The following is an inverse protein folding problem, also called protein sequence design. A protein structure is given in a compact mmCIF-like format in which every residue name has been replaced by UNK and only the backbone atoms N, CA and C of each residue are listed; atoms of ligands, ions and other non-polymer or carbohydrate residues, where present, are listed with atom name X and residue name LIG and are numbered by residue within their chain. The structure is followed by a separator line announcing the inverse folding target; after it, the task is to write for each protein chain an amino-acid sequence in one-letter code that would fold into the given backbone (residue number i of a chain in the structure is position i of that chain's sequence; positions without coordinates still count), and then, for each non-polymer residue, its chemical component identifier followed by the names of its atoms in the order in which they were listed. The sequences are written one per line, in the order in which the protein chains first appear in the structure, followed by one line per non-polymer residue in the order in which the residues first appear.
data_IF_573762723493
#
_entry.id   IF_573762723493
#
_cell.length_a   1.000
_cell.length_b   1.000
_cell.length_c   1.000
_cell.angle_alpha   90.00
_cell.angle_beta   90.00
_cell.angle_gamma   90.00
#
_symmetry.space_group_name_H-M   'P 1'
#
loop_
_entity.id
_entity.type
_entity.pdbx_description
1 polymer ?
#
# COMPACT_ATOMS: atom_id res chain seq x y z
N UNK A 1 5.75 -14.15 -38.22
CA UNK A 1 5.47 -13.80 -36.97
C UNK A 1 3.90 -14.19 -36.85
N UNK A 2 3.70 -14.96 -35.61
CA UNK A 2 2.18 -15.53 -34.99
C UNK A 2 1.81 -14.40 -34.01
N UNK A 3 0.51 -14.01 -34.46
CA UNK A 3 -0.32 -12.77 -33.83
C UNK A 3 -1.64 -13.40 -33.28
N UNK A 4 -1.85 -13.45 -32.44
CA UNK A 4 -2.96 -14.02 -31.21
C UNK A 4 -4.22 -12.49 -31.61
N UNK A 5 -5.40 -13.07 -32.40
CA UNK A 5 -6.92 -11.80 -32.22
C UNK A 5 -7.22 -12.64 -31.71
N UNK A 6 -8.45 -11.49 -30.53
CA UNK A 6 -9.38 -12.05 -30.20
C UNK A 6 -10.68 -11.02 -29.99
N UNK A 7 -11.98 -11.14 -30.49
CA UNK A 7 -13.15 -10.45 -30.31
C UNK A 7 -12.64 -9.25 -28.87
N UNK A 8 -12.30 -9.94 -27.79
CA UNK A 8 -12.40 -9.22 -26.33
C UNK A 8 -11.37 -8.36 -26.62
N UNK A 9 -10.86 -8.23 -27.30
CA UNK A 9 -9.55 -7.01 -27.82
C UNK A 9 -9.97 -6.72 -29.12
N UNK A 10 -10.63 -5.89 -29.29
CA UNK A 10 -11.26 -5.42 -30.50
C UNK A 10 -10.09 -4.40 -31.44
N UNK A 11 -8.70 -4.22 -30.32
CA UNK A 11 -7.76 -3.51 -31.46
C UNK A 11 -6.65 -4.87 -32.03
N UNK A 12 -7.00 -6.15 -31.17
CA UNK A 12 -6.13 -6.91 -32.29
C UNK A 12 -6.76 -7.66 -33.12
N UNK A 13 -7.70 -7.28 -33.62
CA UNK A 13 -8.23 -7.83 -35.14
C UNK A 13 -7.69 -6.81 -36.27
N UNK A 14 -6.55 -5.54 -35.57
CA UNK A 14 -6.19 -4.78 -36.96
C UNK A 14 -4.65 -5.16 -37.14
N UNK A 15 -4.31 -5.99 -38.07
CA UNK A 15 -3.07 -6.49 -38.42
C UNK A 15 -2.36 -5.70 -39.55
N UNK A 16 -0.92 -5.45 -39.48
CA UNK A 16 -0.44 -4.60 -40.38
C UNK A 16 0.57 -5.60 -40.80
N UNK A 17 0.61 -6.09 -42.55
CA UNK A 17 0.69 -6.86 -42.92
C UNK A 17 1.74 -6.44 -44.21
N UNK A 18 2.83 -6.64 -44.31
CA UNK A 18 3.80 -6.74 -45.52
C UNK A 18 3.23 -6.72 -46.63
N UNK A 19 3.42 -5.64 -48.36
CA UNK A 19 3.55 -6.24 -48.86
C UNK A 19 3.76 -6.85 -49.70
N UNK A 20 2.88 -8.07 -50.57
CA UNK A 20 3.19 -9.42 -50.50
C UNK A 20 3.25 -10.38 -50.07
N UNK A 21 3.19 -10.31 -48.50
CA UNK A 21 2.99 -11.47 -47.59
C UNK A 21 1.74 -11.89 -48.06
N UNK A 22 1.46 -13.33 -47.45
CA UNK A 22 1.03 -14.40 -47.38
C UNK A 22 0.03 -13.98 -45.59
N UNK A 23 -1.33 -14.17 -45.30
CA UNK A 23 -1.31 -14.20 -43.98
C UNK A 23 -2.45 -15.86 -43.82
N UNK A 24 -1.95 -16.69 -43.33
CA UNK A 24 -2.89 -17.70 -42.92
C UNK A 24 -3.62 -17.40 -41.62
N UNK A 25 -4.81 -17.70 -40.96
CA UNK A 25 -5.56 -17.31 -40.06
C UNK A 25 -5.52 -19.22 -39.75
N UNK A 26 -5.58 -19.22 -38.06
CA UNK A 26 -5.67 -20.48 -37.21
C UNK A 26 -6.77 -19.85 -36.15
N UNK A 27 -8.06 -21.29 -36.60
CA UNK A 27 -9.06 -21.14 -35.43
C UNK A 27 -8.66 -21.85 -34.33
N UNK A 28 -8.32 -21.69 -33.30
CA UNK A 28 -8.48 -22.44 -32.11
C UNK A 28 -8.91 -22.62 -30.96
N UNK A 29 -10.62 -22.30 -31.76
CA UNK A 29 -11.76 -22.65 -31.12
C UNK A 29 -12.05 -24.13 -31.12
N UNK A 30 -12.53 -24.58 -30.15
CA UNK A 30 -13.03 -26.16 -29.85
C UNK A 30 -13.73 -26.52 -31.80
N UNK A 31 -13.93 -27.89 -32.09
CA UNK A 31 -14.42 -28.26 -33.20
C UNK A 31 -15.90 -27.78 -33.07
N UNK A 32 -16.63 -27.46 -33.71
CA UNK A 32 -18.05 -27.25 -34.20
C UNK A 32 -18.18 -26.02 -33.69
N UNK A 33 -17.24 -24.72 -33.29
CA UNK A 33 -17.50 -23.55 -32.74
C UNK A 33 -17.87 -22.93 -33.80
N UNK A 34 -19.26 -21.61 -33.98
CA UNK A 34 -19.47 -21.14 -35.38
C UNK A 34 -18.79 -19.75 -35.03
N UNK A 35 -17.86 -19.11 -35.61
CA UNK A 35 -17.32 -17.90 -35.75
C UNK A 35 -17.58 -17.15 -36.47
N UNK A 36 -18.50 -15.83 -36.31
CA UNK A 36 -19.17 -15.05 -37.47
C UNK A 36 -18.32 -14.37 -37.67
N UNK A 37 -17.86 -14.02 -38.78
CA UNK A 37 -16.70 -12.96 -39.50
C UNK A 37 -17.69 -12.66 -41.02
N UNK A 38 -17.75 -11.23 -40.87
CA UNK A 38 -18.07 -10.98 -42.69
C UNK A 38 -17.06 -10.71 -43.59
N UNK A 39 -15.50 -10.68 -43.48
CA UNK A 39 -14.86 -10.35 -44.21
C UNK A 39 -13.57 -10.45 -43.19
N UNK A 40 -12.23 -10.70 -44.34
CA UNK A 40 -10.95 -10.65 -44.19
C UNK A 40 -10.49 -9.33 -44.77
N UNK A 41 -9.61 -8.44 -44.45
CA UNK A 41 -9.29 -7.20 -45.09
C UNK A 41 -7.94 -6.87 -44.55
N UNK A 42 -7.18 -6.54 -44.95
CA UNK A 42 -5.51 -6.64 -44.73
C UNK A 42 -5.22 -5.03 -44.67
N UNK A 43 -4.36 -4.52 -43.51
CA UNK A 43 -4.18 -3.11 -43.94
C UNK A 43 -5.35 -2.33 -43.60
N UNK A 44 -6.48 -2.13 -43.18
CA UNK A 44 -7.01 -2.06 -42.59
C UNK A 44 -6.65 -0.43 -41.08
N UNK A 45 -7.19 0.71 -41.75
CA UNK A 45 -7.23 1.41 -40.69
C UNK A 45 -7.96 1.17 -39.16
N UNK A 46 -6.88 1.16 -38.28
CA UNK A 46 -8.04 0.94 -36.79
C UNK A 46 -8.75 2.45 -36.44
N UNK A 47 -9.98 2.15 -36.06
CA UNK A 47 -11.14 3.14 -36.31
C UNK A 47 -10.44 4.26 -35.03
N UNK A 48 -10.79 5.40 -34.98
CA UNK A 48 -10.42 6.56 -33.95
C UNK A 48 -11.58 6.62 -32.71
N UNK A 49 -11.02 5.85 -31.74
CA UNK A 49 -11.59 5.91 -30.71
C UNK A 49 -11.71 6.90 -29.58
N UNK A 50 -12.69 7.90 -29.74
CA UNK A 50 -12.42 9.04 -28.60
C UNK A 50 -12.47 8.29 -27.33
N UNK A 51 -11.34 8.89 -26.25
CA UNK A 51 -10.94 8.61 -24.78
C UNK A 51 -11.21 9.63 -24.21
N UNK A 52 -12.03 9.85 -23.25
CA UNK A 52 -12.19 10.86 -22.13
C UNK A 52 -10.92 10.89 -21.30
N UNK A 53 -10.72 9.72 -20.89
CA UNK A 53 -9.82 9.11 -20.12
C UNK A 53 -8.61 9.39 -20.54
N UNK A 54 -8.53 9.29 -22.02
CA UNK A 54 -6.74 9.81 -22.55
C UNK A 54 -6.64 11.31 -22.47
N UNK A 55 -7.78 11.82 -22.80
CA UNK A 55 -7.85 13.36 -23.02
C UNK A 55 -7.77 14.23 -21.85
N UNK A 56 -8.04 13.64 -20.74
CA UNK A 56 -7.73 13.90 -19.43
C UNK A 56 -6.16 13.57 -19.21
N UNK A 57 -6.07 12.45 -19.17
CA UNK A 57 -4.76 12.44 -18.75
C UNK A 57 -3.45 13.42 -19.63
N UNK A 58 -3.60 13.40 -20.84
CA UNK A 58 -2.86 14.28 -21.31
C UNK A 58 -3.42 15.55 -21.43
N UNK A 59 -4.23 16.55 -20.60
CA UNK A 59 -4.52 17.18 -19.76
C UNK A 59 -3.97 17.84 -18.90
N UNK A 60 -4.02 16.58 -17.82
CA UNK A 60 -3.67 16.61 -16.69
C UNK A 60 -2.14 16.97 -16.66
N UNK A 61 -1.23 15.78 -17.96
CA UNK A 61 0.13 16.60 -18.10
C UNK A 61 0.35 17.52 -18.48
N UNK A 62 -0.57 18.30 -19.51
CA UNK A 62 0.02 19.39 -19.89
C UNK A 62 0.06 20.57 -19.07
N UNK A 63 -0.69 20.06 -17.91
CA UNK A 63 -1.33 21.25 -16.74
C UNK A 63 -0.29 21.52 -15.81
N UNK A 64 0.32 20.06 -15.48
CA UNK A 64 1.73 19.66 -14.55
C UNK A 64 2.51 20.20 -15.32
N UNK A 65 3.18 20.09 -16.18
CA UNK A 65 4.08 20.98 -17.68
C UNK A 65 4.32 22.31 -17.67
N UNK A 66 2.95 22.60 -17.67
CA UNK A 66 3.01 23.97 -17.66
C UNK A 66 3.09 25.06 -15.76
N UNK A 67 2.55 24.42 -14.98
CA UNK A 67 2.79 24.71 -13.52
C UNK A 67 4.11 24.38 -12.94
N UNK A 68 4.94 23.49 -13.75
CA UNK A 68 5.96 23.29 -13.20
C UNK A 68 7.52 23.81 -13.90
N UNK A 69 7.08 24.32 -15.14
CA UNK A 69 7.96 24.62 -16.50
C UNK A 69 8.84 25.65 -15.34
N UNK A 70 10.11 26.12 -15.95
CA UNK A 70 11.13 26.74 -14.85
C UNK A 70 10.37 28.40 -15.47
N UNK A 71 10.46 29.09 -14.31
CA UNK A 71 9.86 30.49 -14.80
C UNK A 71 8.53 30.61 -14.52
N UNK A 72 7.99 29.54 -14.16
CA UNK A 72 6.56 29.74 -13.79
C UNK A 72 6.18 30.25 -12.41
N UNK A 73 4.71 30.71 -12.12
CA UNK A 73 4.77 31.50 -10.85
C UNK A 73 5.17 30.13 -9.67
N UNK A 74 4.64 29.42 -9.86
CA UNK A 74 5.28 28.18 -8.61
C UNK A 74 6.71 28.32 -8.52
N UNK A 75 7.63 28.76 -9.40
CA UNK A 75 9.36 29.19 -8.92
C UNK A 75 8.86 30.30 -8.21
N UNK A 76 8.41 31.58 -8.60
CA UNK A 76 8.57 32.51 -8.17
C UNK A 76 7.79 32.50 -6.78
N UNK A 77 6.58 31.78 -6.20
CA UNK A 77 6.20 31.93 -4.67
C UNK A 77 7.50 31.46 -3.57
N UNK A 78 7.92 32.01 -3.14
CA UNK A 78 8.88 31.10 -1.48
C UNK A 78 7.97 30.62 -0.75
N UNK A 79 8.63 29.47 -0.39
CA UNK A 79 8.12 28.08 0.78
C UNK A 79 7.43 29.14 1.81
N UNK A 80 6.04 29.04 2.64
CA UNK A 80 6.00 30.05 3.57
C UNK A 80 5.07 28.84 4.49
N UNK A 81 5.45 27.92 5.82
CA UNK A 81 4.69 27.08 6.21
C UNK A 81 3.58 27.50 7.15
N UNK A 82 3.95 29.00 7.61
CA UNK A 82 2.35 29.73 8.03
C UNK A 82 1.77 30.23 7.01
N UNK A 83 1.66 30.31 6.27
CA UNK A 83 1.23 30.66 5.02
C UNK A 83 -0.47 29.60 5.06
N UNK A 84 -1.69 30.70 4.85
CA UNK A 84 -2.70 29.74 5.00
C UNK A 84 -3.07 28.99 3.21
N UNK A 85 -3.19 30.11 2.66
CA UNK A 85 -2.69 29.70 0.81
C UNK A 85 -2.08 28.36 0.77
N UNK A 86 -0.84 27.97 1.64
CA UNK A 86 0.17 27.09 0.98
C UNK A 86 -0.01 25.94 1.87
N UNK A 87 -0.67 26.43 2.87
CA UNK A 87 -1.74 24.85 3.83
C UNK A 87 -3.07 24.61 3.11
N UNK A 88 -3.50 25.21 2.57
CA UNK A 88 -5.11 24.59 1.41
C UNK A 88 -4.45 23.72 0.37
N UNK A 89 -3.05 25.05 0.02
CA UNK A 89 -2.81 24.09 -1.57
C UNK A 89 -2.06 22.84 -1.32
N UNK A 90 -1.43 22.33 -0.15
CA UNK A 90 -0.97 21.09 0.28
C UNK A 90 -2.45 20.19 0.62
N UNK A 91 -3.26 20.34 1.37
CA UNK A 91 -4.71 19.72 1.41
C UNK A 91 -5.43 19.60 0.18
N UNK A 92 -5.42 20.30 -0.52
CA UNK A 92 -5.76 20.08 -2.17
C UNK A 92 -4.97 18.97 -2.66
N UNK A 93 -3.57 19.16 -2.74
CA UNK A 93 -2.38 18.32 -3.19
C UNK A 93 -2.70 16.78 -2.42
N UNK A 94 -3.21 16.48 -1.25
CA UNK A 94 -3.20 15.29 -0.55
C UNK A 94 -4.94 15.14 -0.47
N UNK A 95 -5.86 15.62 -0.43
CA UNK A 95 -7.37 15.57 -1.25
C UNK A 95 -7.49 14.19 -2.07
N UNK A 96 -6.89 14.50 -2.84
CA UNK A 96 -7.10 12.86 -4.27
C UNK A 96 -6.87 11.49 -3.64
N UNK A 97 -5.33 11.66 -2.78
CA UNK A 97 -4.95 10.58 -2.06
C UNK A 97 -5.66 9.84 -1.18
N UNK A 98 -6.34 10.98 -0.12
CA UNK A 98 -7.54 11.04 0.83
C UNK A 98 -8.51 10.05 0.47
N UNK A 99 -9.04 10.98 -0.76
CA UNK A 99 -10.72 10.37 -1.47
C UNK A 99 -9.77 8.81 -1.65
N UNK A 100 -9.01 8.15 -2.93
CA UNK A 100 -8.58 7.16 -3.02
C UNK A 100 -9.00 6.36 -1.94
N UNK A 101 -7.71 6.81 -0.55
CA UNK A 101 -7.83 6.08 0.40
C UNK A 101 -9.08 5.24 1.19
N UNK A 102 -9.82 6.51 1.09
CA UNK A 102 -11.18 5.91 2.31
C UNK A 102 -12.09 5.26 1.18
N UNK A 103 -12.36 5.42 -0.22
CA UNK A 103 -12.53 4.46 -1.11
C UNK A 103 -12.47 3.14 -1.08
N UNK A 104 -11.26 3.03 -1.13
CA UNK A 104 -10.40 1.81 -0.71
C UNK A 104 -10.79 1.16 0.53
N UNK A 105 -10.33 1.89 2.20
CA UNK A 105 -10.79 1.60 3.57
C UNK A 105 -12.61 0.98 3.27
N UNK A 106 -13.29 1.67 2.61
CA UNK A 106 -14.46 1.35 2.35
C UNK A 106 -15.28 0.52 1.55
N UNK A 107 -14.14 0.35 0.46
CA UNK A 107 -14.26 -1.66 -0.37
C UNK A 107 -13.56 -2.64 0.62
N UNK A 108 -12.53 -2.38 1.17
CA UNK A 108 -11.86 -3.18 2.19
C UNK A 108 -12.77 -3.78 2.98
N UNK A 109 -13.14 -2.96 3.49
CA UNK A 109 -14.23 -3.57 4.84
C UNK A 109 -15.71 -4.07 4.37
N UNK A 110 -16.18 -3.81 3.09
CA UNK A 110 -17.27 -4.81 2.10
C UNK A 110 -17.36 -5.75 2.07
N UNK A 111 -15.89 -6.04 1.55
CA UNK A 111 -15.28 -7.45 1.21
C UNK A 111 -14.70 -8.05 1.91
N UNK A 112 -14.02 -7.88 3.02
CA UNK A 112 -13.20 -8.31 3.94
C UNK A 112 -13.70 -9.43 4.54
N UNK A 113 -13.39 -10.78 4.60
CA UNK A 113 -13.91 -11.61 5.81
C UNK A 113 -12.63 -12.70 6.29
N UNK A 114 -12.13 -13.33 7.20
CA UNK A 114 -11.11 -14.21 7.77
C UNK A 114 -10.38 -14.50 7.11
N UNK A 115 -8.88 -14.17 6.83
CA UNK A 115 -7.99 -14.09 5.27
C UNK A 115 -7.39 -15.76 5.97
N UNK A 116 -8.06 -17.16 6.56
CA UNK A 116 -7.33 -18.26 7.31
C UNK A 116 -7.29 -19.50 5.70
N UNK A 117 -6.25 -20.19 5.73
CA UNK A 117 -6.24 -20.84 4.26
C UNK A 117 -5.57 -21.67 5.18
N UNK A 118 -6.74 -23.13 5.75
CA UNK A 118 -6.58 -24.25 6.20
C UNK A 118 -5.74 -25.32 4.95
N UNK A 119 -4.99 -26.11 5.30
CA UNK A 119 -3.98 -27.39 4.99
C UNK A 119 -3.92 -28.02 5.37
N UNK A 120 -4.68 -29.07 5.71
CA UNK A 120 -4.27 -30.57 6.08
C UNK A 120 -3.14 -31.26 6.10
N UNK A 121 -2.38 -31.15 5.26
CA UNK A 121 -1.20 -31.61 4.86
C UNK A 121 -0.05 -30.82 4.83
N UNK A 122 -0.10 -29.46 5.10
CA UNK A 122 1.06 -28.31 5.34
C UNK A 122 0.37 -27.23 6.31
N UNK A 123 1.41 -26.41 6.18
CA UNK A 123 0.62 -25.21 6.58
C UNK A 123 -0.37 -24.73 6.47
N UNK A 124 -1.12 -24.06 7.34
CA UNK A 124 -2.20 -23.63 7.81
C UNK A 124 -1.31 -21.85 7.49
N UNK A 125 -2.38 -21.01 6.39
CA UNK A 125 -1.75 -19.56 6.48
C UNK A 125 -3.07 -19.00 7.13
N UNK A 126 -2.54 -18.04 8.01
CA UNK A 126 -3.47 -17.02 8.56
C UNK A 126 -3.14 -15.90 8.30
N UNK A 127 -3.50 -15.02 7.78
CA UNK A 127 -3.21 -13.60 7.57
C UNK A 127 -3.46 -12.47 7.98
N UNK A 128 -4.51 -12.80 9.63
CA UNK A 128 -5.10 -11.96 10.55
C UNK A 128 -3.95 -11.69 11.64
N UNK A 129 -3.40 -12.57 11.82
CA UNK A 129 -2.70 -12.23 12.71
C UNK A 129 -2.38 -11.25 14.16
N UNK A 130 -2.36 -9.56 12.98
CA UNK A 130 -2.59 -8.98 13.97
C UNK A 130 -3.91 -8.58 14.75
N UNK A 131 -4.69 -8.64 14.18
CA UNK A 131 -6.15 -9.27 14.69
C UNK A 131 -6.55 -10.29 15.97
N UNK A 132 -5.64 -11.31 15.68
CA UNK A 132 -5.94 -12.51 16.89
C UNK A 132 -4.91 -11.50 17.58
N UNK A 133 -3.65 -11.20 17.83
CA UNK A 133 -3.11 -10.62 18.49
C UNK A 133 -3.75 -9.46 19.38
N UNK A 134 -4.39 -8.54 18.74
CA UNK A 134 -5.46 -7.49 19.63
C UNK A 134 -6.48 -8.36 20.26
N UNK A 135 -7.29 -9.41 19.96
CA UNK A 135 -8.63 -9.92 20.31
C UNK A 135 -7.23 -10.75 22.22
N UNK A 136 -6.27 -11.17 21.73
CA UNK A 136 -5.77 -11.67 22.77
C UNK A 136 -5.28 -11.08 23.88
N UNK A 137 -4.66 -9.58 23.65
CA UNK A 137 -4.45 -8.65 24.70
C UNK A 137 -5.81 -8.29 25.58
N UNK A 138 -6.86 -8.28 24.66
CA UNK A 138 -8.34 -7.53 25.08
C UNK A 138 -8.66 -8.55 26.05
N UNK A 139 -8.39 -9.88 26.00
CA UNK A 139 -8.32 -11.07 26.84
C UNK A 139 -7.79 -11.13 28.19
N UNK A 140 -6.50 -10.48 28.31
CA UNK A 140 -5.54 -10.28 28.64
C UNK A 140 -4.16 -11.54 28.98
N UNK A 141 -4.39 -12.22 27.51
CA UNK A 141 -3.20 -13.26 27.16
C UNK A 141 -2.68 -12.21 25.89
N UNK A 142 -1.11 -12.83 25.97
CA UNK A 142 -0.16 -12.61 25.10
C UNK A 142 0.05 -13.80 24.15
N UNK A 143 -0.69 -15.15 24.20
CA UNK A 143 -0.87 -15.65 23.42
C UNK A 143 -1.97 -15.99 22.15
N UNK A 144 -1.71 -16.41 21.30
CA UNK A 144 -3.14 -16.45 20.32
C UNK A 144 -4.20 -17.53 20.46
N UNK A 145 -5.60 -17.49 20.53
CA UNK A 145 -6.40 -18.26 20.82
C UNK A 145 -6.51 -18.84 19.33
N UNK A 146 -5.51 -19.81 19.04
CA UNK A 146 -5.70 -20.69 17.87
C UNK A 146 -5.60 -22.16 18.90
N UNK A 147 -6.43 -22.99 17.79
CA UNK A 147 -5.94 -24.69 18.06
C UNK A 147 -4.84 -25.29 18.15
N UNK A 148 -4.90 -25.95 18.87
CA UNK A 148 -3.23 -26.87 19.38
C UNK A 148 -3.99 -28.23 19.36
N UNK A 149 -3.36 -28.76 18.54
CA UNK A 149 -3.50 -30.25 18.44
C UNK A 149 -2.59 -30.97 19.43
N UNK A 150 -2.85 -32.20 19.95
CA UNK A 150 -2.01 -32.71 21.08
C UNK A 150 -0.70 -33.45 20.64
N UNK A 151 -0.86 -34.00 19.14
CA UNK A 151 0.39 -34.28 18.76
C UNK A 151 1.62 -33.38 18.72
N UNK A 152 0.87 -32.20 18.39
CA UNK A 152 1.73 -31.17 18.42
C UNK A 152 2.99 -30.66 19.71
N UNK A 153 1.21 -30.74 21.08
CA UNK A 153 1.62 -29.89 22.24
C UNK A 153 2.70 -31.00 22.49
N UNK A 154 2.78 -32.67 22.32
CA UNK A 154 3.52 -33.52 23.14
C UNK A 154 4.58 -34.01 22.30
N UNK A 155 4.83 -33.09 21.10
CA UNK A 155 6.17 -33.22 20.19
C UNK A 155 7.55 -32.97 21.45
N UNK A 156 8.28 -33.66 21.21
CA UNK A 156 9.51 -33.14 22.35
C UNK A 156 10.32 -32.27 21.53
N UNK A 157 10.35 -31.70 20.38
CA UNK A 157 10.85 -30.05 19.58
C UNK A 157 9.35 -30.16 18.59
N UNK A 158 8.70 -29.25 18.62
CA UNK A 158 7.63 -28.95 17.70
C UNK A 158 8.25 -27.89 16.75
N UNK A 159 9.10 -27.46 16.47
CA UNK A 159 9.91 -26.93 15.19
C UNK A 159 10.81 -28.07 14.29
N UNK A 160 11.18 -29.23 14.68
CA UNK A 160 11.65 -29.57 14.17
C UNK A 160 11.12 -30.18 12.66
N UNK A 161 12.06 -29.98 11.68
CA UNK A 161 11.26 -30.11 10.26
C UNK A 161 10.62 -31.38 9.97
N UNK A 162 11.18 -32.52 10.43
CA UNK A 162 11.83 -34.03 10.48
C UNK A 162 10.05 -34.37 10.99
N UNK A 163 9.91 -33.66 12.56
CA UNK A 163 8.89 -33.98 13.29
C UNK A 163 6.90 -32.81 12.62
N UNK A 164 7.86 -31.57 12.00
CA UNK A 164 6.41 -31.51 11.32
C UNK A 164 6.04 -31.82 9.67
N UNK A 165 6.94 -32.56 9.56
CA UNK A 165 6.46 -33.87 8.55
C UNK A 165 5.74 -34.82 8.74
N UNK A 166 6.16 -35.36 9.67
CA UNK A 166 5.13 -36.82 10.13
C UNK A 166 3.50 -36.24 10.71
N UNK A 167 3.64 -34.75 11.26
CA UNK A 167 2.82 -34.09 11.57
C UNK A 167 1.95 -34.14 9.88
N UNK A 168 2.25 -33.41 9.61
CA UNK A 168 1.40 -33.30 8.07
C UNK A 168 0.89 -34.29 7.58
N UNK A 169 1.72 -35.72 7.33
CA UNK A 169 1.40 -36.66 6.63
C UNK A 169 0.18 -37.58 7.55
N UNK A 170 0.35 -37.33 9.02
CA UNK A 170 -1.17 -38.05 9.39
C UNK A 170 -2.60 -36.71 9.08
N UNK A 171 -2.37 -35.56 8.28
CA UNK A 171 -3.66 -34.71 8.21
C UNK A 171 -4.68 -34.30 9.45
N UNK A 172 -3.94 -34.59 10.60
CA UNK A 172 -4.93 -34.23 11.88
C UNK A 172 -4.12 -32.86 12.38
N UNK A 173 -3.17 -32.85 12.18
CA UNK A 173 -2.60 -31.70 12.57
C UNK A 173 -2.57 -30.39 12.34
N UNK A 174 -2.76 -29.08 12.67
CA UNK A 174 -2.92 -27.59 12.29
C UNK A 174 -1.63 -27.16 12.70
N UNK A 175 -0.75 -26.57 11.74
CA UNK A 175 0.25 -26.01 12.30
C UNK A 175 0.17 -24.83 11.52
N UNK A 176 0.49 -23.43 12.21
CA UNK A 176 -0.10 -22.34 11.70
C UNK A 176 2.02 -21.64 10.62
N UNK A 177 1.43 -21.74 9.71
CA UNK A 177 2.78 -20.57 8.79
C UNK A 177 2.91 -19.15 9.31
N UNK A 178 4.25 -18.99 9.77
CA UNK A 178 4.58 -17.37 10.72
C UNK A 178 4.48 -17.53 12.17
N UNK A 179 3.68 -17.95 12.64
CA UNK A 179 3.66 -18.32 13.97
C UNK A 179 4.57 -19.43 14.40
N UNK A 180 5.33 -18.75 16.06
CA UNK A 180 6.13 -19.51 16.90
C UNK A 180 4.79 -20.10 18.12
N UNK A 181 5.18 -21.37 18.27
CA UNK A 181 4.84 -22.20 18.96
C UNK A 181 6.00 -22.47 20.33
N UNK A 182 5.32 -22.50 21.80
CA UNK A 182 6.04 -22.70 22.59
C UNK A 182 4.77 -22.86 24.21
N UNK A 183 5.01 -23.71 24.65
CA UNK A 183 4.54 -24.11 26.06
C UNK A 183 3.33 -24.43 25.41
N UNK A 184 2.76 -24.89 24.40
CA UNK A 184 1.81 -25.28 24.43
C UNK A 184 0.74 -23.99 23.49
N UNK A 185 1.33 -23.24 23.08
CA UNK A 185 0.75 -21.68 22.77
C UNK A 185 1.48 -21.43 21.24
N UNK A 186 0.53 -20.76 21.12
CA UNK A 186 0.70 -19.97 19.91
C UNK A 186 1.19 -18.21 19.54
N UNK A 187 2.07 -17.82 18.90
CA UNK A 187 2.45 -16.70 19.59
C UNK A 187 2.76 -16.17 18.26
N UNK A 188 2.44 -14.20 17.80
CA UNK A 188 2.84 -14.25 16.93
C UNK A 188 4.26 -13.37 17.13
N UNK A 189 5.16 -13.07 16.12
CA UNK A 189 6.47 -12.38 16.04
C UNK A 189 6.83 -10.98 15.93
N UNK A 190 5.36 -10.79 15.05
CA UNK A 190 5.81 -9.65 14.27
C UNK A 190 5.42 -8.27 15.66
N UNK A 191 5.87 -6.98 15.00
CA UNK A 191 5.81 -5.88 16.00
C UNK A 191 4.45 -5.72 16.77
N UNK A 192 4.47 -5.76 17.95
CA UNK A 192 3.14 -5.02 18.60
C UNK A 192 2.41 -3.92 18.26
N UNK A 193 3.17 -2.90 17.74
CA UNK A 193 3.09 -1.60 17.86
C UNK A 193 1.85 -1.32 17.31
N UNK A 194 2.00 -1.38 15.90
CA UNK A 194 0.78 -1.68 15.06
C UNK A 194 -0.57 -1.84 15.81
N UNK A 195 -0.64 -3.21 16.57
CA UNK A 195 -1.51 -3.97 17.24
C UNK A 195 -1.93 -2.74 18.39
N UNK A 196 -1.25 -2.44 19.33
CA UNK A 196 -1.90 -1.52 20.02
C UNK A 196 -2.54 0.11 19.89
N UNK A 197 -1.60 0.37 18.69
CA UNK A 197 -2.51 1.58 18.26
C UNK A 197 -2.82 1.52 16.67
N UNK A 198 -3.59 0.47 16.35
CA UNK A 198 -4.77 0.42 15.19
C UNK A 198 -5.73 -1.05 15.81
N UNK A 199 -5.11 -2.15 16.15
CA UNK A 199 -6.21 -2.96 16.10
C UNK A 199 -6.98 -3.47 17.16
N UNK A 200 -6.19 -2.91 18.46
CA UNK A 200 -6.69 -3.15 20.13
C UNK A 200 -7.50 -1.88 20.09
N UNK A 201 -7.67 -0.72 19.75
CA UNK A 201 -8.30 0.45 19.81
C UNK A 201 -9.56 0.50 18.93
N UNK A 202 -9.61 -0.28 17.81
CA UNK A 202 -10.58 -0.38 16.96
C UNK A 202 -11.33 -1.41 17.11
N UNK A 203 -10.65 -2.85 17.85
CA UNK A 203 -11.47 -4.12 18.15
C UNK A 203 -12.11 -3.30 19.68
N UNK A 204 -11.74 -3.07 20.75
CA UNK A 204 -11.61 -2.68 21.80
C UNK A 204 -13.63 -1.26 21.68
N UNK A 205 -13.50 -0.67 20.76
CA UNK A 205 -13.88 0.47 20.54
C UNK A 205 -15.17 -0.22 19.51
N UNK A 206 -15.26 -1.38 18.98
CA UNK A 206 -16.15 -2.13 18.13
C UNK A 206 -16.92 -2.74 18.99
N UNK A 207 -16.23 -3.75 20.22
CA UNK A 207 -16.79 -4.40 21.21
C UNK A 207 -18.01 -3.86 22.01
N UNK A 208 -17.90 -2.07 21.79
CA UNK A 208 -19.12 -1.44 22.54
C UNK A 208 -20.68 -2.13 21.74
N UNK A 209 -20.29 -2.69 20.20
CA UNK A 209 -21.93 -2.80 19.84
C UNK A 209 -21.88 -4.27 19.29
N UNK A 210 -20.75 -4.70 19.36
CA UNK A 210 -20.26 -6.13 18.67
C UNK A 210 -19.72 -7.31 19.42
N UNK A 211 -20.27 -7.89 19.93
CA UNK A 211 -19.66 -9.12 21.29
C UNK A 211 -18.20 -9.17 20.54
N UNK A 212 -17.27 -9.11 21.49
CA UNK A 212 -16.08 -9.43 21.03
C UNK A 212 -15.14 -8.86 20.16
N UNK A 213 -15.72 -7.89 19.52
CA UNK A 213 -15.26 -6.59 18.92
C UNK A 213 -15.70 -7.17 17.55
N UNK A 214 -15.33 -5.80 16.28
CA UNK A 214 -14.94 -5.95 14.85
C UNK A 214 -13.51 -6.55 14.86
N UNK A 215 -12.87 -7.72 13.46
CA UNK A 215 -11.92 -7.69 12.68
C UNK A 215 -11.64 -6.43 12.17
N UNK A 216 -10.56 -5.55 12.57
CA UNK A 216 -10.01 -4.31 11.39
C UNK A 216 -9.16 -5.23 10.30
N UNK A 217 -9.66 -5.34 9.44
CA UNK A 217 -8.66 -5.73 8.31
C UNK A 217 -7.26 -5.72 8.05
N UNK A 218 -6.47 -6.32 8.00
CA UNK A 218 -4.83 -5.85 7.41
C UNK A 218 -5.10 -4.84 6.55
N UNK A 219 -5.57 -5.27 5.37
CA UNK A 219 -5.65 -3.82 4.50
C UNK A 219 -5.42 -2.53 4.62
N UNK A 220 -6.98 -2.39 5.35
CA UNK A 220 -7.46 -1.49 6.15
C UNK A 220 -6.17 -0.58 6.92
N UNK A 221 -5.45 -1.27 7.86
CA UNK A 221 -4.57 -0.62 8.73
C UNK A 221 -3.15 -0.17 7.58
N UNK A 222 -3.09 -1.00 6.75
CA UNK A 222 -2.20 -0.46 5.79
C UNK A 222 -1.80 0.65 5.34
N UNK A 223 -3.60 0.84 4.73
CA UNK A 223 -4.06 1.88 3.81
C UNK A 223 -4.09 3.26 4.65
N UNK A 224 -4.13 3.12 5.51
CA UNK A 224 -4.72 4.15 6.99
C UNK A 224 -3.26 4.77 6.98
N UNK A 225 -2.11 4.01 7.15
CA UNK A 225 -0.54 4.20 7.95
C UNK A 225 -0.24 4.48 6.36
N UNK A 226 -0.32 4.19 5.11
CA UNK A 226 0.05 4.59 3.61
C UNK A 226 0.02 6.21 3.58
N UNK A 227 -1.51 6.70 4.18
CA UNK A 227 -1.98 7.33 4.28
C UNK A 227 -0.88 8.53 5.42
N UNK A 228 -1.18 8.39 6.53
CA UNK A 228 -0.77 8.96 7.11
C UNK A 228 0.84 9.21 7.23
N UNK A 229 1.74 8.15 6.47
CA UNK A 229 2.57 8.55 6.04
C UNK A 229 2.91 9.28 4.74
N UNK A 230 2.37 9.65 4.23
CA UNK A 230 2.27 10.77 2.91
C UNK A 230 1.77 12.05 3.15
N UNK A 231 0.61 12.12 4.60
CA UNK A 231 1.05 13.32 5.21
C UNK A 231 2.13 13.87 5.85
N UNK A 232 2.79 13.21 6.79
CA UNK A 232 3.95 13.30 7.40
C UNK A 232 4.99 13.69 6.86
N UNK A 233 4.90 12.57 5.63
CA UNK A 233 6.34 12.79 4.77
C UNK A 233 6.34 14.59 4.12
N UNK A 234 5.03 14.46 3.44
CA UNK A 234 4.94 16.14 3.21
C UNK A 234 5.17 17.10 4.16
N UNK A 235 4.81 17.11 5.51
CA UNK A 235 4.92 17.85 6.40
C UNK A 235 6.26 17.97 6.64
N UNK A 236 7.18 16.45 6.84
CA UNK A 236 8.66 16.63 6.99
C UNK A 236 9.34 17.21 6.24
N UNK A 237 8.97 17.22 4.87
CA UNK A 237 9.88 17.35 3.74
C UNK A 237 9.69 19.29 3.45
N UNK A 238 8.67 20.07 3.78
CA UNK A 238 8.32 20.77 3.89
C UNK A 238 9.21 21.69 4.95
N UNK A 239 9.10 21.16 6.33
CA UNK A 239 9.85 21.94 7.51
C UNK A 239 11.35 21.79 7.24
N UNK A 240 11.58 20.44 6.72
CA UNK A 240 13.07 20.47 6.36
C UNK A 240 13.83 21.44 5.29
N UNK A 241 13.00 21.74 4.20
CA UNK A 241 13.22 22.58 3.41
C UNK A 241 13.45 23.94 3.80
N UNK A 242 12.19 24.02 4.47
CA UNK A 242 11.88 25.23 4.99
C UNK A 242 12.88 26.20 6.04
N UNK A 243 13.82 24.90 6.55
CA UNK A 243 15.05 25.16 7.69
C UNK A 243 16.62 25.44 7.19
N UNK A 244 16.61 24.25 6.19
CA UNK A 244 17.90 24.23 5.26
C UNK A 244 17.92 24.92 3.87
N UNK A 245 17.09 25.16 3.19
CA UNK A 245 16.85 26.00 2.64
C UNK A 245 15.54 27.30 2.51
N UNK A 246 16.00 28.51 3.25
CA UNK A 246 14.67 29.24 3.62
C UNK A 246 14.29 30.26 2.67
N UNK A 247 15.04 30.15 0.91
CA UNK A 247 14.57 30.49 0.01
C UNK A 247 14.52 29.87 -1.08
N UNK A 248 14.04 29.00 -0.82
CA UNK A 248 12.94 27.36 -1.57
C UNK A 248 11.96 27.89 -2.23
N UNK A 249 11.56 27.81 -3.42
CA UNK A 249 10.27 28.01 -4.22
C UNK A 249 9.38 26.62 -3.68
N UNK A 250 8.40 27.14 -3.94
CA UNK A 250 6.77 26.03 -3.63
C UNK A 250 7.14 25.01 -4.87
N UNK A 251 7.71 25.44 -5.75
CA UNK A 251 7.65 24.69 -7.06
C UNK A 251 9.21 23.38 -6.45
N UNK A 252 10.52 23.66 -6.15
CA UNK A 252 11.07 23.20 -6.00
C UNK A 252 10.85 22.22 -4.62
N UNK A 253 10.49 22.85 -3.77
CA UNK A 253 9.71 21.70 -2.19
C UNK A 253 8.69 20.52 -2.81
N UNK A 254 7.54 20.92 -3.74
CA UNK A 254 6.85 19.64 -4.40
C UNK A 254 7.64 18.80 -5.00
N UNK A 255 8.27 19.34 -5.84
CA UNK A 255 9.23 18.73 -6.77
C UNK A 255 9.69 16.94 -5.40
N UNK A 256 10.86 17.68 -4.76
CA UNK A 256 11.29 17.26 -3.54
C UNK A 256 10.45 16.12 -2.41
N UNK A 257 9.07 16.68 -2.88
CA UNK A 257 8.17 16.17 -1.66
C UNK A 257 7.72 14.70 -2.77
N UNK A 258 7.48 15.26 -4.38
CA UNK A 258 6.98 13.76 -5.14
C UNK A 258 8.35 12.93 -5.24
N UNK A 259 9.11 13.19 -5.27
CA UNK A 259 10.64 12.39 -5.64
C UNK A 259 10.69 11.54 -4.35
N UNK A 260 10.90 12.35 -2.94
CA UNK A 260 10.30 11.51 -1.63
C UNK A 260 9.82 10.10 -1.67
N UNK A 261 8.19 10.91 -1.77
CA UNK A 261 7.06 9.74 -1.99
C UNK A 261 7.41 7.96 -2.79
N UNK A 262 7.46 8.82 -3.86
CA UNK A 262 7.64 7.90 -5.03
C UNK A 262 9.12 6.71 -4.75
N UNK A 263 10.43 7.79 -4.05
CA UNK A 263 11.59 6.78 -3.64
C UNK A 263 11.56 6.12 -2.77
N UNK A 264 10.69 6.32 -1.76
CA UNK A 264 10.33 5.50 -0.61
C UNK A 264 9.81 4.12 -0.95
N UNK A 265 9.50 3.89 -2.39
CA UNK A 265 8.70 2.43 -2.46
C UNK A 265 7.69 2.25 -2.32
N UNK A 266 6.73 3.09 -1.01
CA UNK A 266 5.62 3.82 -0.61
C UNK A 266 4.41 2.94 -1.40
N UNK A 267 4.45 2.71 -2.96
CA UNK A 267 3.22 3.12 -3.88
C UNK A 267 3.33 1.15 -3.86
N UNK A 268 4.38 0.48 -3.69
CA UNK A 268 4.80 -1.03 -3.85
C UNK A 268 3.61 -1.56 -2.60
N UNK A 269 3.71 -0.91 -1.31
CA UNK A 269 1.97 -1.26 -0.20
C UNK A 269 1.21 -1.17 -0.59
N UNK A 270 0.40 -0.51 -2.02
CA UNK A 270 -0.49 -0.22 -2.04
C UNK A 270 -1.02 -1.45 -2.75
N UNK A 271 0.02 -2.28 -3.76
CA UNK A 271 -0.56 -3.51 -4.25
C UNK A 271 -0.32 -5.08 -3.47
N UNK A 272 0.26 -4.85 -2.58
CA UNK A 272 0.50 -6.10 -1.32
C UNK A 272 0.30 -5.35 0.05
N UNK A 273 -1.03 -5.66 -0.04
CA UNK A 273 -2.05 -5.36 1.48
C UNK A 273 -2.08 -6.89 2.23
N UNK A 274 -0.95 -7.27 2.80
CA UNK A 274 -0.94 -8.26 3.50
C UNK A 274 -0.04 -8.19 4.75
N UNK A 275 -0.29 -9.13 5.39
CA UNK A 275 0.28 -8.75 7.15
C UNK A 275 1.65 -8.46 7.39
N UNK A 276 2.73 -9.12 5.98
CA UNK A 276 4.03 -8.58 5.84
C UNK A 276 4.24 -7.75 5.59
N UNK A 277 3.30 -6.47 5.31
CA UNK A 277 3.62 -4.78 4.43
C UNK A 277 3.21 -4.07 6.31
N UNK A 278 2.57 -4.66 7.21
CA UNK A 278 2.04 -3.91 8.48
C UNK A 278 3.49 -3.65 8.52
N UNK A 279 4.51 -3.91 9.01
CA UNK A 279 5.57 -3.65 9.47
C UNK A 279 6.61 -2.38 8.84
N UNK A 280 6.30 -2.60 7.00
CA UNK A 280 7.50 -1.61 6.49
C UNK A 280 6.06 -0.57 6.67
N UNK A 281 4.88 -0.22 6.41
CA UNK A 281 3.71 0.34 6.29
C UNK A 281 4.24 1.67 7.83
N UNK A 282 4.43 0.63 9.00
CA UNK A 282 4.53 1.27 10.40
C UNK A 282 5.58 1.61 10.36
N UNK A 283 6.78 1.26 10.00
CA UNK A 283 8.03 2.14 9.87
C UNK A 283 8.02 3.24 9.07
N UNK A 284 7.93 3.52 7.88
CA UNK A 284 7.42 4.84 6.90
C UNK A 284 6.71 5.67 7.79
N UNK A 285 5.42 5.18 8.27
CA UNK A 285 4.84 6.40 8.76
C UNK A 285 5.29 7.25 10.64
N UNK A 286 5.88 5.79 11.13
CA UNK A 286 6.67 6.52 12.89
C UNK A 286 7.84 7.22 12.40
N UNK A 287 8.45 6.95 11.58
CA UNK A 287 10.25 7.09 11.10
C UNK A 287 9.69 9.11 10.36
N UNK A 288 8.53 9.11 9.38
CA UNK A 288 8.46 10.12 9.40
C UNK A 288 7.76 11.31 10.24
N UNK A 289 6.73 10.67 10.78
CA UNK A 289 6.27 11.40 12.19
C UNK A 289 7.42 11.93 13.27
N UNK A 290 7.73 10.51 13.53
CA UNK A 290 8.74 11.06 14.16
C UNK A 290 10.22 12.33 14.16
N UNK A 291 10.45 11.95 12.88
CA UNK A 291 11.33 12.82 12.70
C UNK A 291 10.76 14.41 12.44
N UNK A 292 9.59 14.34 12.01
CA UNK A 292 8.61 16.06 11.95
C UNK A 292 8.46 16.54 13.48
N UNK A 293 7.98 15.94 14.59
CA UNK A 293 8.34 15.86 15.81
C UNK A 293 9.56 16.26 16.48
N UNK A 294 10.41 15.47 16.21
CA UNK A 294 11.53 15.94 16.41
C UNK A 294 12.15 17.60 15.66
N UNK A 295 11.68 17.76 14.64
CA UNK A 295 12.08 18.82 14.27
C UNK A 295 11.56 20.27 14.64
N UNK A 296 10.27 19.14 15.12
CA UNK A 296 9.26 20.45 15.64
C UNK A 296 9.44 21.31 16.79
N UNK A 297 10.19 20.12 17.76
CA UNK A 297 10.33 20.35 19.04
C UNK A 297 12.10 21.40 18.96
N UNK A 298 12.86 20.94 18.07
CA UNK A 298 14.21 21.59 17.74
C UNK A 298 13.78 23.23 17.60
N UNK A 299 14.44 24.23 18.52
CA UNK A 299 14.34 25.15 18.28
C UNK A 299 14.95 25.71 16.83
N UNK A 300 14.51 26.57 15.53
CA UNK A 300 15.45 27.40 14.76
C UNK A 300 16.55 27.88 15.43
N UNK A 301 17.79 27.32 14.78
CA UNK A 301 18.79 28.72 15.07
C UNK A 301 18.32 29.59 14.01
N UNK A 302 18.34 30.66 14.32
CA UNK A 302 18.63 32.21 13.68
C UNK A 302 19.88 32.32 13.48
N UNK A 303 20.68 32.60 12.09
CA UNK A 303 21.84 32.83 12.12
C UNK A 303 21.57 34.53 12.44
N UNK A 304 22.09 34.96 13.22
CA UNK A 304 21.81 36.30 13.71
C UNK A 304 21.82 36.84 14.37
N UNK A 305 21.79 36.35 16.14
CA UNK A 305 22.27 36.74 17.18
C UNK A 305 23.55 36.43 17.73
N UNK A 306 24.37 37.01 17.12
CA UNK A 306 25.77 37.06 17.09
C UNK A 306 25.50 37.33 18.95
N UNK A 307 26.37 36.46 19.56
CA UNK A 307 26.82 36.63 21.06
C UNK A 307 28.07 37.67 20.66
N UNK A 308 27.46 39.15 21.07
CA UNK A 308 28.44 40.33 21.83
C UNK A 308 29.15 39.22 22.88
N UNK A 309 30.04 38.61 22.19
CA UNK A 309 31.34 38.40 23.68
C UNK A 309 31.81 39.44 24.02
N UNK A 310 31.14 40.18 24.99
CA UNK A 310 32.30 41.34 26.28
C UNK A 310 33.11 40.82 26.27
N UNK A 311 34.23 40.96 25.35
CA UNK A 311 35.73 40.83 26.39
C UNK A 311 35.81 42.13 27.02
N UNK A 312 35.97 42.33 28.53
CA UNK A 312 35.96 43.26 29.18
C UNK A 312 37.17 42.60 30.01
#
# INVERSE_FOLDING_TARGET
EITSVSTSAPRSLYLKVKPGSSVRLWIEEPVGSRIPFSAVRANVRVPFEFSWLRVSIMAAVALLVALWRPGSALWRIRLNPASVRQRWALVAFLAPLAIYTTVRIVGEFLVSGPLVFPNPHGYTYDFDQYDHVAQSLLNGRVWLDLPVSPELAQAANPHDILVRGQLFESGKTQIFWDHAFYGGHWYSYFGVVPVVLFFLPFRAITSLWTPGGMMLPTSVCILLMMFLFAVFACLLVIRLTHRLCPNASVAATSIVIVMFLLGSNASYLHFRLNFYSVPFAASLMFTTLGLWLWLKATPERHPGRGEHVHVG
#
